data_IF_280647777464
#
_entry.id   IF_280647777464
#
_cell.length_a   1.000
_cell.length_b   1.000
_cell.length_c   1.000
_cell.angle_alpha   90.00
_cell.angle_beta   90.00
_cell.angle_gamma   90.00
#
_symmetry.space_group_name_H-M   'P 1'
#
loop_
_entity.id
_entity.type
_entity.pdbx_description
1 polymer ?
#
# COMPACT_ATOMS: atom_id res chain seq x y z
N UNK A 1 -12.83 -5.19 21.11
CA UNK A 1 -12.14 -4.68 19.26
C UNK A 1 -12.41 -5.21 18.36
N UNK A 2 -13.25 -4.98 17.92
CA UNK A 2 -13.00 -5.36 16.00
C UNK A 2 -12.51 -5.20 15.05
N UNK A 3 -11.59 -5.22 14.24
CA UNK A 3 -10.97 -5.02 12.77
C UNK A 3 -11.68 -5.85 11.49
N UNK A 4 -12.25 -4.94 10.68
CA UNK A 4 -12.80 -5.56 9.08
C UNK A 4 -11.75 -4.42 8.48
N UNK A 5 -11.43 -5.14 7.55
CA UNK A 5 -10.90 -4.63 6.10
C UNK A 5 -11.80 -4.57 4.66
N UNK A 6 -12.20 -3.22 4.69
CA UNK A 6 -12.52 -3.33 2.90
C UNK A 6 -11.57 -2.92 2.09
N UNK A 7 -11.40 -4.12 1.28
CA UNK A 7 -10.61 -4.37 0.84
C UNK A 7 -10.53 -4.97 -1.39
N UNK A 8 -9.76 -5.19 -1.67
CA UNK A 8 -9.38 -5.91 -2.83
C UNK A 8 -8.35 -6.10 -2.76
N UNK A 9 -7.96 -7.69 -3.72
CA UNK A 9 -6.83 -9.10 -3.57
C UNK A 9 -5.29 -8.01 -4.69
N UNK A 10 -6.08 -7.21 -5.56
CA UNK A 10 -4.54 -6.71 -6.37
C UNK A 10 -4.39 -5.51 -6.03
N UNK A 11 -5.24 -4.49 -5.17
CA UNK A 11 -5.47 -3.48 -5.01
C UNK A 11 -3.90 -2.76 -4.28
N UNK A 12 -2.89 -2.50 -4.67
CA UNK A 12 -1.34 -2.10 -4.00
C UNK A 12 -1.71 -1.22 -2.68
N UNK A 13 -2.90 -0.30 -3.02
CA UNK A 13 -2.82 0.66 -1.85
C UNK A 13 -3.84 -0.66 -0.42
N UNK A 14 -4.42 -1.90 -0.83
CA UNK A 14 -5.36 -2.50 0.16
C UNK A 14 -3.53 -3.74 0.70
N UNK A 15 -2.69 -3.94 0.10
CA UNK A 15 -1.34 -4.84 -0.03
C UNK A 15 -1.23 -3.94 1.31
N UNK A 16 -0.43 -2.10 0.99
CA UNK A 16 0.26 -2.04 1.80
C UNK A 16 -0.69 -1.94 3.21
N UNK A 17 -1.73 -1.92 3.55
CA UNK A 17 -2.30 -1.97 5.06
C UNK A 17 -2.60 -3.55 5.18
N UNK A 18 -2.83 -4.54 4.22
CA UNK A 18 -2.07 -6.20 4.99
C UNK A 18 -0.95 -6.34 5.80
N UNK A 19 0.04 -5.69 4.55
CA UNK A 19 1.35 -5.73 5.39
C UNK A 19 1.61 -4.93 6.61
N UNK A 20 0.88 -3.88 6.74
CA UNK A 20 1.23 -3.25 7.85
C UNK A 20 -0.04 -4.00 9.46
N UNK A 21 -1.51 -4.49 9.28
CA UNK A 21 -1.55 -5.13 9.72
C UNK A 21 -1.08 -6.63 10.52
N UNK A 22 -0.48 -7.52 9.33
CA UNK A 22 0.27 -8.44 9.70
C UNK A 22 1.49 -8.34 10.16
N UNK A 23 2.74 -7.40 9.78
CA UNK A 23 3.78 -6.40 11.22
C UNK A 23 3.23 -6.36 12.30
N UNK A 24 1.85 -5.32 12.81
CA UNK A 24 1.67 -5.53 13.64
C UNK A 24 0.79 -6.89 14.62
N UNK A 25 1.06 -8.18 13.82
CA UNK A 25 0.51 -9.08 14.72
C UNK A 25 -0.91 -9.32 14.53
N UNK A 26 -2.00 -8.07 14.08
CA UNK A 26 -3.58 -7.71 14.09
C UNK A 26 -4.72 -8.66 13.76
N UNK A 27 -5.62 -9.29 13.85
CA UNK A 27 -6.15 -10.03 13.18
C UNK A 27 -7.43 -9.15 13.00
N UNK A 28 -7.85 -9.43 11.92
CA UNK A 28 -8.98 -8.43 11.04
C UNK A 28 -9.70 -9.36 9.94
N UNK A 29 -10.83 -9.06 10.09
CA UNK A 29 -12.03 -9.63 8.77
C UNK A 29 -11.53 -9.06 7.71
N UNK A 30 -11.45 -9.65 6.96
CA UNK A 30 -11.45 -9.74 5.30
C UNK A 30 -12.67 -9.72 4.45
N UNK A 31 -12.67 -8.44 4.22
CA UNK A 31 -13.99 -7.83 3.23
C UNK A 31 -13.82 -7.65 2.02
N UNK A 32 -14.60 -8.70 0.81
CA UNK A 32 -13.39 -8.09 -0.39
C UNK A 32 -15.00 -6.58 -0.67
N UNK A 33 -14.25 -6.07 -1.26
CA UNK A 33 -14.66 -4.61 -2.54
C UNK A 33 -14.26 -4.70 -3.85
N UNK A 34 -14.97 -5.85 -4.97
CA UNK A 34 -14.90 -6.22 -6.18
C UNK A 34 -14.28 -4.43 -7.40
N UNK A 35 -13.38 -3.92 -7.22
CA UNK A 35 -12.81 -2.60 -7.61
C UNK A 35 -13.24 -3.16 -9.47
N UNK A 36 -13.46 -4.03 -10.06
CA UNK A 36 -13.44 -4.26 -11.42
C UNK A 36 -14.83 -4.15 -11.71
N UNK A 37 -15.45 -4.72 -10.50
CA UNK A 37 -17.47 -4.75 -11.07
C UNK A 37 -17.47 -3.79 -10.25
N UNK A 38 -16.95 -2.25 -10.08
CA UNK A 38 -17.33 -1.41 -9.50
C UNK A 38 -18.02 -1.22 -8.20
N UNK A 39 -17.75 -2.08 -7.38
CA UNK A 39 -18.62 -2.43 -6.10
C UNK A 39 -18.20 -1.36 -4.90
N UNK A 40 -17.23 -0.48 -5.51
CA UNK A 40 -16.43 0.59 -4.64
C UNK A 40 -17.37 1.74 -4.60
N UNK A 41 -18.32 2.09 -6.03
CA UNK A 41 -18.86 3.02 -6.69
C UNK A 41 -20.19 2.53 -5.74
N UNK A 42 -20.79 1.61 -5.35
CA UNK A 42 -22.42 1.19 -4.53
C UNK A 42 -22.58 2.51 -3.42
N UNK A 43 -23.63 3.06 -3.13
CA UNK A 43 -24.14 4.15 -2.03
C UNK A 43 -23.42 3.44 -0.61
N UNK A 44 -24.00 2.15 -0.42
CA UNK A 44 -23.59 2.27 0.74
C UNK A 44 -21.76 1.78 0.98
N UNK A 45 -20.82 1.66 0.33
CA UNK A 45 -19.50 1.36 0.34
C UNK A 45 -18.75 3.12 0.64
N UNK A 46 -19.63 4.46 -0.41
CA UNK A 46 -19.77 5.64 -0.68
C UNK A 46 -19.48 5.94 1.08
N UNK A 47 -20.59 5.48 1.47
CA UNK A 47 -20.79 5.87 2.94
C UNK A 47 -19.91 5.74 4.05
N UNK A 48 -19.19 4.62 3.25
CA UNK A 48 -17.94 4.90 4.51
C UNK A 48 -16.17 5.32 4.04
N UNK A 49 -16.63 5.27 2.70
CA UNK A 49 -15.53 6.20 2.01
C UNK A 49 -16.06 7.03 0.45
N UNK A 50 -16.20 8.10 1.31
CA UNK A 50 -16.91 9.17 -0.19
C UNK A 50 -16.01 9.68 -1.54
N UNK A 51 -14.66 8.83 -1.51
CA UNK A 51 -13.97 8.54 -2.65
C UNK A 51 -14.30 7.33 -3.50
N UNK A 52 -14.95 6.32 -2.82
CA UNK A 52 -14.89 5.28 -3.10
C UNK A 52 -13.74 4.53 -3.45
N UNK A 53 -12.69 4.00 -2.96
CA UNK A 53 -11.32 3.68 -3.04
C UNK A 53 -11.69 2.64 -2.05
N UNK A 54 -10.71 1.66 -2.34
CA UNK A 54 -9.94 0.79 -1.39
C UNK A 54 -8.79 1.21 -0.87
N UNK A 55 -8.12 0.39 0.60
CA UNK A 55 -9.05 0.17 1.16
C UNK A 55 -9.66 0.83 2.28
N UNK A 56 -10.51 0.88 3.17
CA UNK A 56 -11.24 1.56 4.17
C UNK A 56 -11.26 0.32 5.51
N UNK A 57 -10.61 0.95 6.63
CA UNK A 57 -10.78 0.05 8.14
C UNK A 57 -11.31 0.32 8.57
N UNK A 58 -12.36 -0.21 8.77
CA UNK A 58 -13.37 -0.52 10.04
C UNK A 58 -12.80 -0.54 11.50
N UNK A 59 -13.02 -0.12 12.62
CA UNK A 59 -12.79 -0.05 13.61
C UNK A 59 -13.85 -0.28 14.80
N UNK A 60 -13.88 -1.26 15.92
CA UNK A 60 -15.25 -1.05 16.39
C UNK A 60 -14.68 -1.37 17.48
N UNK A 61 -14.64 -0.60 18.41
CA UNK A 61 -14.20 -0.89 19.81
C UNK A 61 -15.10 -1.78 21.04
N UNK A 62 -14.84 -1.90 22.22
CA UNK A 62 -15.61 -2.85 22.77
C UNK A 62 -16.81 -2.38 23.92
N UNK A 63 -17.05 -0.63 23.33
CA UNK A 63 -18.33 -0.61 23.80
C UNK A 63 -19.11 -0.41 22.95
N UNK A 64 -18.73 -0.76 21.59
CA UNK A 64 -19.75 -0.63 20.35
C UNK A 64 -19.32 -0.03 19.33
N UNK A 65 -18.94 1.49 19.91
CA UNK A 65 -18.40 2.39 18.83
C UNK A 65 -17.98 2.09 17.40
N UNK A 66 -17.89 1.95 16.14
CA UNK A 66 -17.64 2.06 15.43
C UNK A 66 -17.19 3.18 14.55
N UNK A 67 -15.76 2.93 13.62
CA UNK A 67 -15.63 4.50 12.80
C UNK A 67 -14.58 3.51 12.25
N UNK A 68 -14.87 4.35 10.72
CA UNK A 68 -13.36 3.99 9.91
C UNK A 68 -12.60 5.53 9.07
N UNK A 69 -11.47 4.73 9.18
CA UNK A 69 -10.16 5.20 8.45
C UNK A 69 -10.28 4.46 6.64
N UNK A 70 -10.24 5.75 6.23
CA UNK A 70 -9.69 5.83 4.38
C UNK A 70 -7.90 5.53 4.49
N UNK A 71 -8.01 5.82 3.22
CA UNK A 71 -6.41 5.84 2.72
C UNK A 71 -5.69 5.17 3.26
N UNK A 72 -4.34 4.31 2.51
CA UNK A 72 -3.66 3.53 3.11
C UNK A 72 -2.75 3.97 4.36
N UNK A 73 -2.47 5.39 4.23
CA UNK A 73 -1.43 6.36 4.79
C UNK A 73 -1.72 6.26 6.25
N UNK A 74 -2.91 7.43 6.05
CA UNK A 74 -3.80 6.95 7.58
C UNK A 74 -3.97 6.09 8.37
N UNK A 75 -3.83 4.50 7.77
CA UNK A 75 -4.71 3.42 7.86
C UNK A 75 -3.09 3.06 9.22
N UNK A 76 -2.11 3.05 9.24
CA UNK A 76 -0.91 2.86 8.83
C UNK A 76 -0.55 3.54 9.69
N UNK A 77 -1.01 4.89 10.13
CA UNK A 77 -0.33 5.72 10.71
C UNK A 77 -1.24 5.38 11.98
N UNK A 78 -2.53 5.28 12.35
CA UNK A 78 -3.38 4.71 13.31
C UNK A 78 -2.78 3.60 13.97
N UNK A 79 -2.71 2.84 13.04
CA UNK A 79 -2.10 1.30 13.46
C UNK A 79 -0.61 1.51 14.28
N UNK A 80 0.11 2.49 13.74
CA UNK A 80 1.23 2.93 14.62
C UNK A 80 1.05 3.55 16.18
N UNK A 81 0.09 4.23 16.06
CA UNK A 81 -0.15 5.20 17.24
C UNK A 81 -0.99 4.31 17.98
N UNK A 82 -2.42 3.25 17.85
CA UNK A 82 -2.86 2.61 18.44
C UNK A 82 -2.19 1.04 18.83
N UNK A 83 -0.93 1.10 18.46
CA UNK A 83 -0.09 -0.60 18.93
C UNK A 83 1.31 -0.03 19.03
N UNK A 84 1.73 0.96 19.97
CA UNK A 84 3.28 1.30 19.79
C UNK A 84 4.40 -0.52 19.89
N UNK A 85 3.49 -1.12 20.65
CA UNK A 85 4.40 -2.41 20.71
C UNK A 85 5.62 -2.80 20.12
N UNK A 86 4.70 -2.82 18.74
CA UNK A 86 5.44 -3.64 17.71
C UNK A 86 5.63 -2.42 16.36
N UNK A 87 6.56 -1.61 16.55
CA UNK A 87 6.61 -0.56 15.57
C UNK A 87 7.11 -0.85 14.57
N UNK A 88 6.06 0.44 13.50
CA UNK A 88 6.73 0.72 11.38
C UNK A 88 6.82 1.52 11.85
N UNK A 89 7.26 2.42 12.48
CA UNK A 89 8.10 3.67 12.48
C UNK A 89 9.62 3.50 13.23
N UNK A 90 10.64 4.26 12.65
CA UNK A 90 11.44 4.61 13.47
C UNK A 90 11.38 5.31 14.44
N UNK A 91 12.04 5.47 15.93
CA UNK A 91 12.14 6.29 16.69
C UNK A 91 12.61 7.58 16.88
N UNK A 92 13.33 7.82 15.98
CA UNK A 92 14.35 9.45 15.52
C UNK A 92 12.98 9.89 14.63
N UNK A 93 12.79 11.36 14.81
CA UNK A 93 11.71 12.02 14.45
C UNK A 93 12.20 12.12 12.80
N UNK A 94 13.36 12.39 12.23
CA UNK A 94 14.16 13.10 10.95
C UNK A 94 13.72 11.68 10.24
N UNK A 95 14.18 10.22 10.69
CA UNK A 95 14.07 9.07 9.87
C UNK A 95 12.31 8.74 9.87
N UNK A 96 11.52 9.00 10.81
CA UNK A 96 10.24 9.26 10.80
C UNK A 96 9.67 9.56 9.54
N UNK A 97 10.01 11.06 9.48
CA UNK A 97 9.76 11.89 8.56
C UNK A 97 10.39 11.34 6.94
N UNK A 98 11.54 10.70 7.05
CA UNK A 98 12.17 9.77 6.08
C UNK A 98 11.12 8.94 5.42
N UNK A 99 10.39 8.26 6.16
CA UNK A 99 9.50 7.14 5.98
C UNK A 99 8.66 7.40 5.42
N UNK A 100 8.11 8.41 5.72
CA UNK A 100 6.90 9.09 5.57
C UNK A 100 7.02 9.63 3.71
N UNK A 101 8.47 10.35 3.51
CA UNK A 101 8.68 10.76 2.16
C UNK A 101 8.61 9.75 1.16
N UNK A 102 9.42 8.45 1.84
CA UNK A 102 9.74 7.61 1.02
C UNK A 102 8.09 6.49 0.35
N UNK A 103 7.26 7.05 1.44
CA UNK A 103 5.97 6.16 1.02
C UNK A 103 4.71 7.47 0.66
N UNK A 104 5.00 8.54 0.69
CA UNK A 104 4.72 9.92 -0.49
C UNK A 104 4.82 9.39 -1.49
N UNK A 105 6.20 9.67 -1.98
CA UNK A 105 6.95 8.98 -3.26
C UNK A 105 5.69 7.98 -4.03
N UNK A 106 5.44 6.80 -3.12
CA UNK A 106 4.56 6.27 -3.86
C UNK A 106 3.12 6.67 -4.00
N UNK A 107 2.37 7.12 -2.47
CA UNK A 107 1.27 7.17 -2.52
C UNK A 107 0.74 8.27 -3.15
N UNK A 108 1.29 9.64 -3.92
CA UNK A 108 0.93 10.67 -4.46
C UNK A 108 1.81 10.77 -5.18
N UNK A 109 3.12 10.18 -5.75
CA UNK A 109 3.86 10.66 -6.55
C UNK A 109 3.28 9.24 -7.99
N UNK A 110 3.42 7.84 -7.54
CA UNK A 110 3.25 7.10 -8.25
C UNK A 110 1.43 6.98 -8.86
N UNK A 111 1.08 5.85 -7.31
CA UNK A 111 -0.04 5.33 -7.25
C UNK A 111 -1.16 6.17 -7.73
N UNK A 112 -1.49 7.68 -8.09
CA UNK A 112 -2.59 7.95 -8.43
C UNK A 112 -2.80 7.78 -10.16
N UNK A 113 -2.16 7.73 -10.49
CA UNK A 113 -1.31 7.65 -11.81
C UNK A 113 -2.01 6.30 -12.47
N UNK A 114 -1.62 5.20 -11.65
CA UNK A 114 -2.23 4.51 -11.88
C UNK A 114 -3.14 3.84 -11.51
N UNK A 115 -3.89 4.81 -11.36
CA UNK A 115 -5.22 4.21 -10.34
C UNK A 115 -6.51 4.10 -11.66
N UNK A 116 -7.21 3.13 -11.37
CA UNK A 116 -8.34 3.10 -12.74
C UNK A 116 -9.10 3.73 -13.08
N UNK A 117 -9.83 4.98 -11.96
CA UNK A 117 -10.11 6.22 -12.13
C UNK A 117 -9.47 7.03 -13.30
N UNK A 118 -7.98 7.22 -13.13
CA UNK A 118 -7.05 7.98 -14.01
C UNK A 118 -6.91 7.50 -15.22
N UNK A 119 -6.45 6.09 -15.07
CA UNK A 119 -6.30 5.09 -16.99
C UNK A 119 -7.54 5.00 -17.61
N UNK A 120 -8.56 5.22 -17.17
CA UNK A 120 -10.21 5.41 -17.75
C UNK A 120 -10.07 6.65 -18.14
N UNK A 121 -9.45 7.49 -17.52
CA UNK A 121 -9.87 9.18 -18.07
C UNK A 121 -8.65 9.40 -18.64
N UNK A 122 -7.73 9.25 -19.14
CA UNK A 122 -6.60 9.09 -20.07
C UNK A 122 -6.78 8.55 -21.21
N UNK A 123 -7.49 7.09 -21.13
CA UNK A 123 -8.11 6.69 -22.45
C UNK A 123 -9.33 7.33 -22.73
N UNK A 124 -10.11 8.15 -22.07
CA UNK A 124 -11.54 8.88 -22.67
C UNK A 124 -10.90 10.15 -23.71
N UNK A 125 -9.99 10.42 -23.53
CA UNK A 125 -9.30 11.79 -23.84
C UNK A 125 -7.97 11.08 -25.40
N UNK A 126 -8.24 9.84 -25.61
CA UNK A 126 -7.71 9.15 -26.66
C UNK A 126 -6.08 8.95 -26.34
N UNK A 127 -6.03 9.29 -24.64
CA UNK A 127 -3.92 8.76 -24.49
C UNK A 127 -4.28 7.32 -23.93
N UNK A 128 -3.01 7.07 -24.78
CA UNK A 128 -2.45 5.56 -24.33
C UNK A 128 -2.05 5.40 -23.16
N UNK A 129 -3.21 4.66 -21.90
CA UNK A 129 -3.15 4.45 -20.60
C UNK A 129 -1.44 3.79 -20.07
N UNK A 130 -1.31 2.81 -21.23
CA UNK A 130 0.10 1.60 -20.73
C UNK A 130 1.13 2.65 -20.86
N UNK A 131 1.02 3.50 -21.74
CA UNK A 131 2.34 4.24 -21.77
C UNK A 131 2.43 5.57 -20.83
N UNK A 132 1.29 5.97 -20.51
CA UNK A 132 1.26 7.00 -18.97
C UNK A 132 1.62 6.48 -17.82
N UNK A 133 0.74 5.05 -17.77
CA UNK A 133 1.67 4.00 -16.39
C UNK A 133 2.62 3.91 -16.47
N UNK A 134 3.49 3.17 -17.49
CA UNK A 134 4.65 2.81 -17.46
C UNK A 134 5.57 4.15 -17.18
N UNK A 135 5.54 5.03 -17.66
CA UNK A 135 6.25 6.81 -17.19
C UNK A 135 6.06 7.11 -16.24
N UNK A 136 4.93 7.66 -15.10
CA UNK A 136 5.05 7.22 -13.71
C UNK A 136 5.51 6.52 -13.08
N UNK A 137 5.46 5.13 -13.29
CA UNK A 137 5.99 4.13 -12.39
C UNK A 137 7.47 4.30 -12.37
N UNK A 138 7.68 4.54 -14.01
CA UNK A 138 9.45 4.48 -14.21
C UNK A 138 10.24 5.59 -13.53
N UNK A 139 9.46 7.03 -13.51
CA UNK A 139 10.28 8.56 -13.12
C UNK A 139 9.51 7.81 -11.22
N UNK A 140 8.29 7.23 -10.82
CA UNK A 140 9.02 7.32 -9.35
C UNK A 140 9.86 6.38 -8.81
N UNK A 141 9.62 4.92 -9.41
CA UNK A 141 10.83 4.39 -9.16
C UNK A 141 12.44 4.61 -9.04
N UNK A 142 12.92 5.55 -9.58
CA UNK A 142 14.05 6.29 -10.10
C UNK A 142 14.21 6.89 -8.54
N UNK A 143 12.96 8.21 -8.45
CA UNK A 143 13.27 8.43 -7.10
C UNK A 143 12.88 7.97 -6.03
N UNK A 144 12.88 6.83 -5.96
CA UNK A 144 12.34 5.87 -4.89
C UNK A 144 13.87 5.52 -4.55
N UNK A 145 14.30 4.87 -5.68
CA UNK A 145 16.07 4.37 -5.18
C UNK A 145 17.01 5.22 -4.67
N UNK A 146 17.04 7.12 -5.12
CA UNK A 146 17.35 8.03 -5.27
C UNK A 146 17.19 8.10 -3.38
N UNK A 147 15.79 8.13 -2.88
CA UNK A 147 15.41 8.37 -1.45
C UNK A 147 15.49 6.97 -0.51
N UNK A 148 15.74 6.14 -0.77
CA UNK A 148 15.87 4.89 -0.03
C UNK A 148 17.07 4.46 0.13
N UNK A 149 18.47 5.16 -1.30
CA UNK A 149 20.10 5.08 -0.58
C UNK A 149 19.89 5.99 -0.16
N UNK A 150 19.99 6.92 0.85
CA UNK A 150 20.01 7.59 1.96
C UNK A 150 19.52 7.41 2.97
N UNK A 151 18.64 6.29 3.43
CA UNK A 151 18.21 5.45 4.56
C UNK A 151 18.42 4.28 4.89
N UNK A 152 18.51 3.18 4.08
CA UNK A 152 18.85 2.17 3.68
C UNK A 152 19.53 1.20 4.41
N UNK A 153 19.58 0.04 5.11
CA UNK A 153 19.67 -0.68 5.53
C UNK A 153 19.23 -2.41 4.58
N UNK A 154 18.74 -3.24 6.03
CA UNK A 154 18.17 -4.66 4.79
C UNK A 154 16.74 -4.03 4.85
N UNK A 155 16.36 -2.96 5.40
CA UNK A 155 14.82 -2.08 4.55
C UNK A 155 15.27 -0.69 4.33
N UNK A 156 14.09 -0.21 4.19
CA UNK A 156 14.26 1.53 3.69
C UNK A 156 14.91 2.20 4.42
N UNK A 157 14.24 1.68 5.79
CA UNK A 157 14.79 2.69 6.96
C UNK A 157 15.54 1.78 8.25
N UNK A 158 16.88 1.93 7.78
CA UNK A 158 18.08 0.71 8.54
C UNK A 158 17.35 -0.61 8.43
N UNK A 159 17.47 -1.48 9.53
CA UNK A 159 17.38 -2.65 9.49
C UNK A 159 15.88 -3.37 10.13
N UNK A 160 14.89 -2.84 10.22
CA UNK A 160 13.73 -3.04 10.96
C UNK A 160 12.85 -2.59 9.30
N UNK A 161 11.86 -3.39 9.36
CA UNK A 161 10.64 -2.79 8.21
C UNK A 161 10.32 -1.71 8.71
N UNK A 162 9.41 -0.82 7.99
CA UNK A 162 8.55 0.39 8.50
C UNK A 162 7.49 0.45 7.32
N UNK A 163 7.08 1.85 7.57
CA UNK A 163 5.69 2.45 6.36
C UNK A 163 6.02 2.35 5.05
N UNK A 164 7.81 3.03 5.02
CA UNK A 164 8.08 2.85 3.92
C UNK A 164 8.24 1.58 3.06
N UNK A 165 8.37 0.68 3.83
CA UNK A 165 8.42 -1.17 2.99
C UNK A 165 6.98 -1.34 2.69
N UNK A 166 6.06 -1.08 3.80
CA UNK A 166 4.74 -1.07 3.07
C UNK A 166 4.48 -0.45 2.06
N UNK A 167 4.69 0.70 1.96
CA UNK A 167 4.90 0.92 0.21
C UNK A 167 5.64 0.52 -0.87
N UNK A 168 6.74 0.42 -1.04
CA UNK A 168 7.82 0.31 -1.98
C UNK A 168 7.37 -1.41 -2.19
N UNK A 169 7.13 -2.04 -1.41
CA UNK A 169 7.24 -3.55 -1.75
C UNK A 169 5.86 -4.00 -2.84
N UNK A 170 4.56 -3.33 -2.58
CA UNK A 170 3.23 -3.08 -3.39
C UNK A 170 3.82 -2.59 -4.91
N UNK A 171 4.11 -1.73 -4.89
CA UNK A 171 4.56 -0.61 -5.84
C UNK A 171 5.57 -1.29 -6.61
N UNK A 172 6.56 -1.95 -6.54
CA UNK A 172 7.37 -3.03 -6.99
C UNK A 172 7.00 -4.05 -8.12
N UNK A 173 5.80 -4.74 -6.98
CA UNK A 173 4.72 -5.23 -7.65
C UNK A 173 3.66 -5.01 -8.76
N UNK A 174 3.27 -3.71 -8.75
CA UNK A 174 2.94 -3.00 -9.59
C UNK A 174 3.66 -2.70 -10.36
N UNK A 175 4.95 -2.51 -10.53
CA UNK A 175 5.73 -1.97 -11.75
C UNK A 175 5.73 -3.22 -12.53
N UNK A 176 5.74 -4.53 -12.31
CA UNK A 176 6.45 -5.66 -12.89
C UNK A 176 5.12 -5.82 -13.32
N UNK A 177 3.50 -5.55 -12.80
CA UNK A 177 2.50 -5.75 -13.25
C UNK A 177 2.31 -5.25 -14.73
N UNK A 178 2.83 -3.71 -14.81
CA UNK A 178 2.57 -3.34 -15.57
C UNK A 178 3.76 -3.06 -16.49
N UNK A 179 4.72 -3.84 -16.59
CA UNK A 179 5.67 -4.74 -17.45
C UNK A 179 7.04 -3.36 -17.51
N UNK A 180 7.25 -2.89 -16.21
CA UNK A 180 8.54 -1.76 -16.05
C UNK A 180 9.82 -2.75 -15.41
N UNK A 181 10.67 -2.15 -16.00
CA UNK A 181 12.14 -3.08 -16.14
C UNK A 181 12.57 -2.40 -14.74
N UNK A 182 12.70 -3.51 -13.71
CA UNK A 182 13.38 -3.20 -12.37
C UNK A 182 14.76 -3.69 -12.33
N UNK A 183 15.56 -4.44 -13.50
CA UNK A 183 16.78 -5.34 -13.30
C UNK A 183 17.90 -4.02 -12.71
N UNK A 184 17.56 -2.68 -13.14
CA UNK A 184 18.80 -1.65 -12.63
C UNK A 184 18.29 -1.32 -11.22
N UNK A 185 17.53 -1.77 -10.29
CA UNK A 185 17.51 -1.12 -9.20
C UNK A 185 17.53 -2.16 -7.78
N UNK A 186 18.85 -2.61 -7.84
CA UNK A 186 19.30 -4.18 -7.15
C UNK A 186 19.26 -3.62 -5.56
N UNK A 187 19.15 -2.12 -5.11
CA UNK A 187 19.35 -1.82 -3.48
C UNK A 187 17.30 -2.22 -3.20
N UNK A 188 16.77 -1.72 -4.11
CA UNK A 188 15.34 -1.72 -3.99
C UNK A 188 14.75 -3.25 -4.02
N UNK A 189 15.91 -4.00 -5.00
CA UNK A 189 15.40 -5.44 -4.94
C UNK A 189 15.78 -6.65 -4.32
N UNK A 190 16.68 -6.03 -3.16
CA UNK A 190 17.20 -6.46 -2.22
C UNK A 190 16.67 -6.07 -1.21
N UNK A 191 16.15 -4.98 -1.13
CA UNK A 191 14.62 -4.94 0.13
C UNK A 191 13.48 -5.71 0.26
N UNK A 192 13.43 -5.68 -1.11
CA UNK A 192 12.21 -6.40 -1.68
C UNK A 192 12.14 -8.06 -1.06
N UNK A 193 13.78 -8.56 -1.33
CA UNK A 193 13.91 -9.60 -1.27
C UNK A 193 13.85 -9.53 0.37
N UNK A 194 14.44 -8.93 1.08
CA UNK A 194 13.96 -9.02 3.05
C UNK A 194 12.92 -9.08 3.34
N UNK A 195 11.98 -8.27 2.93
CA UNK A 195 10.98 -8.23 3.38
C UNK A 195 9.59 -9.56 3.05
N UNK A 196 9.86 -9.84 1.51
CA UNK A 196 9.19 -10.64 1.55
C UNK A 196 9.59 -12.41 2.28
N UNK A 197 11.67 -12.28 2.79
CA UNK A 197 10.91 -13.33 3.80
C UNK A 197 10.56 -13.01 4.87
N UNK A 198 9.78 -12.22 5.56
CA UNK A 198 8.96 -11.94 6.29
C UNK A 198 7.32 -12.50 6.04
N UNK A 199 7.02 -13.26 6.63
CA UNK A 199 5.20 -13.92 6.74
C UNK A 199 4.46 -12.55 6.64
N UNK A 200 4.86 -11.96 7.38
CA UNK A 200 3.93 -10.47 7.43
C UNK A 200 3.64 -9.96 5.68
N UNK A 201 4.88 -10.06 5.21
CA UNK A 201 4.69 -9.31 3.31
C UNK A 201 4.12 -10.96 2.57
N UNK A 202 4.92 -11.63 3.01
CA UNK A 202 4.34 -13.36 2.12
C UNK A 202 3.02 -13.27 2.11
N UNK A 203 2.57 -13.15 3.23
CA UNK A 203 0.68 -13.61 3.67
C UNK A 203 -0.11 -12.43 2.80
N UNK A 204 0.86 -11.15 2.85
CA UNK A 204 -0.38 -10.26 2.26
C UNK A 204 -0.17 -10.02 0.60
N UNK A 205 0.66 -11.05 0.28
CA UNK A 205 1.06 -10.82 -1.65
C UNK A 205 -0.66 -11.38 -2.20
N UNK A 206 -0.76 -10.34 -2.84
CA UNK A 206 -1.93 -10.46 -4.07
C UNK A 206 -2.50 -11.46 -4.29
N UNK A 207 -1.76 -12.64 -4.67
CA UNK A 207 -2.28 -14.10 -5.23
C UNK A 207 -2.29 -14.96 -3.90
N UNK A 208 -2.15 -14.47 -2.23
CA UNK A 208 -2.59 -15.34 -1.53
C UNK A 208 -3.81 -14.70 -1.23
N UNK A 209 -4.37 -14.27 -1.37
CA UNK A 209 -5.71 -13.51 -0.47
C UNK A 209 -7.24 -14.49 -0.86
N UNK A 210 -8.33 -14.23 -0.21
CA UNK A 210 -9.25 -15.67 -0.60
C UNK A 210 -10.00 -14.98 -1.71
N UNK A 211 -9.95 -13.96 -2.10
CA UNK A 211 -10.18 -13.15 -3.37
C UNK A 211 -9.77 -12.86 -4.88
N UNK A 212 -8.43 -14.11 -4.78
CA UNK A 212 -7.88 -13.89 -5.97
C UNK A 212 -7.79 -15.04 -6.78
N UNK A 213 -8.11 -14.24 -8.40
CA UNK A 213 -8.39 -14.92 -9.14
C UNK A 213 -6.98 -15.46 -9.51
N UNK A 214 -7.41 -16.91 -9.53
CA UNK A 214 -6.22 -17.78 -10.33
C UNK A 214 -5.80 -17.82 -12.22
#
# INVERSE_FOLDING_TARGET
MKLVLHNYWRSSASHRVRIGLNLKGLAYDYVVVNIVKREQDADLYRARNPMGQVPTLEVTEDDGTSRTITQSLPILEYLEERWPEIPIMPRDPFLRARARGIAEIVNSGIQPHQNLTTTNKVKSFGGDEKVWVQGFIRDGIEALAKAVAETAGQYCIADAPTIADCFVVPQLASARRFGVDLASFNQLLSIEQHCLALPAFADAAPDRQPDAVK
#
